data_IF_054243933797
#
_entry.id   IF_054243933797
#
_cell.length_a   1.000
_cell.length_b   1.000
_cell.length_c   1.000
_cell.angle_alpha   90.00
_cell.angle_beta   90.00
_cell.angle_gamma   90.00
#
_symmetry.space_group_name_H-M   'P 1'
#
loop_
_entity.id
_entity.type
_entity.pdbx_description
1 polymer ?
#
# COMPACT_ATOMS: atom_id res chain seq x y z
N UNK A 1 -10.71 -4.86 -0.87
CA UNK A 1 -11.92 -3.57 0.72
C UNK A 1 -12.66 -5.01 1.07
N UNK A 2 -12.64 -4.41 2.23
CA UNK A 2 -13.33 -5.52 3.67
C UNK A 2 -12.95 -6.80 4.08
N UNK A 3 -11.31 -6.93 3.58
CA UNK A 3 -10.77 -8.41 3.94
C UNK A 3 -10.97 -8.05 5.44
N UNK A 4 -10.43 -7.08 5.80
CA UNK A 4 -9.90 -6.39 7.76
C UNK A 4 -11.40 -7.00 7.98
N UNK A 5 -12.58 -6.62 7.75
CA UNK A 5 -13.93 -6.39 8.19
C UNK A 5 -14.52 -8.35 8.31
N UNK A 6 -14.13 -9.03 7.09
CA UNK A 6 -14.37 -10.17 7.27
C UNK A 6 -13.57 -11.13 8.08
N UNK A 7 -12.21 -10.46 8.14
CA UNK A 7 -11.27 -11.37 9.47
C UNK A 7 -11.55 -11.00 10.97
N UNK A 8 -11.95 -10.11 11.34
CA UNK A 8 -12.34 -9.58 12.50
C UNK A 8 -13.82 -10.26 13.10
N UNK A 9 -14.75 -10.71 11.85
CA UNK A 9 -16.03 -11.72 12.19
C UNK A 9 -15.80 -12.71 12.90
N UNK A 10 -14.39 -13.34 12.96
CA UNK A 10 -13.95 -15.00 12.78
C UNK A 10 -13.95 -14.96 14.40
N UNK A 11 -13.87 -16.14 15.13
CA UNK A 11 -13.60 -16.04 16.62
C UNK A 11 -12.25 -15.70 16.88
N UNK A 12 -11.11 -15.94 16.50
CA UNK A 12 -9.94 -15.70 16.64
C UNK A 12 -8.83 -15.11 15.92
N UNK A 13 -9.21 -14.23 15.01
CA UNK A 13 -8.57 -13.10 14.07
C UNK A 13 -7.07 -13.19 14.41
N UNK A 14 -6.65 -13.09 15.40
CA UNK A 14 -4.99 -12.82 15.26
C UNK A 14 -4.69 -14.48 15.40
N UNK A 15 -5.13 -15.67 15.35
CA UNK A 15 -4.45 -16.70 14.94
C UNK A 15 -5.00 -16.92 13.78
N UNK A 16 -5.62 -16.22 12.87
CA UNK A 16 -5.72 -16.23 11.30
C UNK A 16 -4.43 -15.71 10.70
N UNK A 17 -4.02 -14.22 10.82
CA UNK A 17 -3.03 -13.56 10.50
C UNK A 17 -1.78 -14.30 10.73
N UNK A 18 -1.71 -15.20 11.23
CA UNK A 18 -0.26 -16.31 11.51
C UNK A 18 -0.18 -17.69 10.78
N UNK A 19 -2.03 -18.27 9.99
CA UNK A 19 -2.05 -19.01 9.36
C UNK A 19 -2.32 -18.70 7.91
N UNK A 20 -1.72 -19.27 7.37
CA UNK A 20 -1.60 -18.63 5.67
C UNK A 20 -2.95 -19.02 5.28
N UNK A 21 -3.32 -20.81 5.34
CA UNK A 21 -4.50 -21.42 4.79
C UNK A 21 -5.41 -20.34 5.51
N UNK A 22 -5.72 -20.15 6.21
CA UNK A 22 -6.97 -20.24 7.25
C UNK A 22 -7.25 -18.06 6.37
N UNK A 23 -5.72 -17.42 6.35
CA UNK A 23 -6.00 -16.17 5.80
C UNK A 23 -6.33 -16.08 4.15
N UNK A 24 -5.89 -17.34 3.82
CA UNK A 24 -6.44 -17.12 2.47
C UNK A 24 -7.53 -17.65 2.10
N UNK A 25 -8.49 -18.63 3.31
CA UNK A 25 -9.86 -18.79 3.02
C UNK A 25 -10.42 -17.59 3.60
N UNK A 26 -10.15 -16.40 3.98
CA UNK A 26 -10.58 -14.93 4.54
C UNK A 26 -10.14 -14.04 3.35
N UNK A 27 -9.62 -14.50 2.38
CA UNK A 27 -9.32 -13.87 1.28
C UNK A 27 -10.37 -13.53 0.24
N UNK A 28 -10.52 -15.26 0.25
CA UNK A 28 -11.83 -15.67 -0.71
C UNK A 28 -13.24 -15.50 -0.34
N UNK A 29 -13.64 -15.38 0.82
CA UNK A 29 -14.76 -15.08 1.37
C UNK A 29 -14.89 -13.74 1.53
N UNK A 30 -14.07 -12.60 1.07
CA UNK A 30 -14.31 -11.47 1.52
C UNK A 30 -14.49 -11.00 -0.04
N UNK A 31 -13.63 -11.57 -1.11
CA UNK A 31 -13.50 -11.08 -2.56
C UNK A 31 -14.92 -11.79 -2.86
N UNK A 32 -15.47 -12.86 -2.36
CA UNK A 32 -17.15 -13.29 -2.68
C UNK A 32 -17.87 -12.60 -2.35
N UNK A 33 -17.94 -12.11 -0.89
CA UNK A 33 -18.85 -11.31 -0.55
C UNK A 33 -19.27 -10.03 -1.24
N UNK A 34 -17.97 -9.75 -1.49
CA UNK A 34 -17.86 -8.21 -2.32
C UNK A 34 -18.09 -8.20 -3.84
N UNK A 35 -18.20 -9.22 -4.18
CA UNK A 35 -18.30 -9.55 -5.35
C UNK A 35 -17.58 -9.00 -6.86
N UNK A 36 -15.85 -9.19 -6.28
CA UNK A 36 -14.58 -8.56 -7.18
C UNK A 36 -14.15 -9.92 -7.52
N UNK A 37 -13.15 -10.14 -8.32
CA UNK A 37 -12.24 -11.29 -8.57
C UNK A 37 -11.43 -11.00 -8.18
N UNK A 38 -11.15 -9.45 -7.24
CA UNK A 38 -9.54 -9.56 -6.80
C UNK A 38 -9.58 -10.06 -5.45
N UNK A 39 -8.68 -11.23 -5.44
CA UNK A 39 -8.57 -11.58 -3.59
C UNK A 39 -7.45 -11.17 -2.86
N UNK A 40 -7.70 -10.09 -2.23
CA UNK A 40 -6.71 -9.61 -1.73
C UNK A 40 -6.66 -9.26 -0.43
N UNK A 41 -5.33 -9.76 0.58
CA UNK A 41 -4.62 -9.58 1.54
C UNK A 41 -5.49 -7.69 2.48
N UNK A 42 -5.32 -8.46 4.02
CA UNK A 42 -5.70 -7.63 4.56
C UNK A 42 -4.72 -6.51 4.34
N UNK A 43 -4.72 -4.90 4.47
CA UNK A 43 -4.13 -4.27 4.63
C UNK A 43 -3.01 -3.84 5.95
N UNK A 44 -1.98 -4.74 5.84
CA UNK A 44 -1.09 -4.64 6.70
C UNK A 44 0.21 -4.07 7.03
N UNK A 45 0.46 -2.68 7.55
CA UNK A 45 1.55 -2.00 6.66
C UNK A 45 2.78 -2.17 7.78
N UNK A 46 2.93 -2.99 8.99
CA UNK A 46 3.74 -3.29 10.02
C UNK A 46 4.93 -4.56 9.95
N UNK A 47 3.69 -5.31 9.04
CA UNK A 47 4.53 -6.56 8.47
C UNK A 47 6.39 -6.66 8.31
N UNK A 48 6.20 -5.44 7.22
CA UNK A 48 7.82 -5.18 6.08
C UNK A 48 8.76 -4.65 7.70
N UNK A 49 8.65 -3.93 8.68
CA UNK A 49 9.12 -3.16 9.49
C UNK A 49 9.63 -4.17 10.28
N UNK A 50 8.45 -5.11 10.80
CA UNK A 50 8.70 -6.36 11.99
C UNK A 50 9.79 -7.82 11.19
N UNK A 51 9.35 -7.39 9.71
CA UNK A 51 10.53 -8.84 9.42
C UNK A 51 12.03 -7.93 9.22
N UNK A 52 12.16 -6.90 9.21
CA UNK A 52 13.41 -6.14 8.40
C UNK A 52 13.58 -5.97 10.20
N UNK A 53 13.38 -5.64 11.08
CA UNK A 53 14.11 -6.00 12.31
C UNK A 53 14.43 -7.01 12.84
N UNK A 54 13.44 -8.22 12.67
CA UNK A 54 13.91 -9.53 12.87
C UNK A 54 15.24 -10.01 12.22
N UNK A 55 15.10 -9.77 10.78
CA UNK A 55 16.60 -9.97 9.93
C UNK A 55 17.28 -9.30 10.65
N UNK A 56 17.59 -8.22 11.02
CA UNK A 56 18.61 -7.43 11.53
C UNK A 56 19.08 -8.23 12.68
N UNK A 57 18.15 -8.58 13.41
CA UNK A 57 18.50 -9.04 15.16
C UNK A 57 18.15 -8.03 15.59
N UNK A 58 17.45 -6.81 15.48
CA UNK A 58 17.20 -6.31 16.96
C UNK A 58 15.65 -6.49 17.09
N UNK A 59 15.67 -6.13 18.58
CA UNK A 59 14.65 -6.60 19.13
C UNK A 59 14.50 -5.12 19.68
N UNK A 60 13.32 -4.75 19.68
CA UNK A 60 12.74 -3.42 20.77
C UNK A 60 11.75 -3.16 19.57
N UNK A 61 10.35 -3.81 20.35
CA UNK A 61 9.05 -3.59 19.93
C UNK A 61 8.77 -2.68 18.81
N UNK A 62 7.90 -3.77 17.67
CA UNK A 62 8.13 -2.96 16.49
C UNK A 62 7.34 -1.42 16.23
N UNK A 63 6.90 -0.78 17.36
CA UNK A 63 6.20 0.27 16.91
C UNK A 63 7.07 1.70 17.43
N UNK A 64 8.46 1.40 18.16
CA UNK A 64 8.91 2.47 19.20
C UNK A 64 10.36 2.27 18.52
N UNK A 65 10.40 1.47 17.65
CA UNK A 65 12.54 1.06 17.24
C UNK A 65 12.10 2.31 15.93
N UNK A 66 13.31 3.23 15.81
CA UNK A 66 13.99 4.10 15.49
C UNK A 66 15.51 4.14 14.99
N UNK A 67 16.02 3.89 14.06
CA UNK A 67 17.49 4.26 13.59
C UNK A 67 17.47 5.35 14.32
N UNK A 68 18.90 5.54 15.35
CA UNK A 68 19.63 6.77 15.26
C UNK A 68 21.16 6.87 14.67
N UNK A 69 20.96 6.15 13.67
CA UNK A 69 22.53 5.91 12.77
C UNK A 69 22.30 4.94 11.66
N UNK A 70 22.72 4.94 10.51
CA UNK A 70 22.75 3.76 9.63
C UNK A 70 23.55 2.78 9.93
N UNK A 71 22.62 1.39 9.86
CA UNK A 71 22.87 0.23 9.93
C UNK A 71 24.57 -0.20 10.49
N UNK A 72 24.87 -0.51 11.17
CA UNK A 72 26.55 -0.83 10.99
C UNK A 72 26.64 -1.86 9.90
N UNK A 73 28.17 -2.88 9.62
CA UNK A 73 28.08 -3.48 8.75
C UNK A 73 27.83 -4.98 9.18
N UNK A 74 27.80 -5.07 10.51
CA UNK A 74 28.14 -6.11 11.10
C UNK A 74 25.85 -6.48 10.91
N UNK A 75 25.27 -5.81 11.55
CA UNK A 75 23.67 -5.30 11.12
C UNK A 75 23.36 -6.03 9.42
N UNK A 76 23.78 -5.23 8.98
CA UNK A 76 23.69 -5.55 7.79
C UNK A 76 24.38 -6.87 6.86
N UNK A 77 25.21 -7.38 7.18
CA UNK A 77 25.25 -8.58 7.15
C UNK A 77 24.63 -9.51 7.80
N UNK A 78 23.82 -9.60 8.66
CA UNK A 78 23.08 -10.75 9.64
C UNK A 78 21.63 -10.05 8.46
N UNK A 79 21.21 -9.03 8.24
CA UNK A 79 19.91 -8.59 7.13
C UNK A 79 20.41 -9.44 6.20
N UNK A 80 21.94 -9.85 5.51
CA UNK A 80 21.86 -9.99 3.48
C UNK A 80 21.12 -11.46 4.33
N UNK A 81 22.55 -12.18 5.11
CA UNK A 81 22.19 -13.13 4.98
C UNK A 81 20.75 -14.23 5.81
N UNK A 82 20.51 -13.34 6.02
CA UNK A 82 18.65 -13.20 6.61
C UNK A 82 17.79 -13.36 5.71
N UNK A 83 18.09 -12.71 4.33
CA UNK A 83 17.40 -12.47 3.32
C UNK A 83 16.58 -13.71 2.90
N UNK A 84 17.49 -14.52 2.87
CA UNK A 84 17.32 -15.81 2.01
C UNK A 84 16.58 -17.02 2.76
N UNK A 85 16.41 -16.61 4.24
CA UNK A 85 15.42 -17.36 5.11
C UNK A 85 14.62 -17.04 5.65
N UNK A 86 13.83 -17.88 6.23
CA UNK A 86 12.55 -17.57 6.86
C UNK A 86 11.95 -16.24 7.11
N UNK A 87 10.93 -15.13 6.70
CA UNK A 87 10.49 -14.31 7.52
C UNK A 87 9.29 -14.66 8.74
N UNK A 88 9.15 -13.52 9.17
CA UNK A 88 8.57 -13.37 10.42
C UNK A 88 6.85 -14.50 10.05
N UNK A 89 6.04 -14.74 11.13
CA UNK A 89 5.01 -15.29 10.93
C UNK A 89 3.76 -14.68 10.11
N UNK A 90 4.15 -13.55 10.36
CA UNK A 90 2.59 -13.07 9.53
C UNK A 90 2.89 -12.61 8.62
N UNK A 91 4.18 -12.39 7.39
CA UNK A 91 4.98 -12.13 6.58
C UNK A 91 4.75 -13.85 5.31
N UNK A 92 5.07 -14.89 6.04
CA UNK A 92 4.89 -16.20 5.70
C UNK A 92 3.33 -16.53 5.48
N UNK A 93 2.74 -16.32 6.58
CA UNK A 93 1.36 -16.42 6.05
C UNK A 93 0.38 -15.52 5.18
N UNK A 94 1.21 -14.57 4.99
CA UNK A 94 0.52 -13.62 3.64
C UNK A 94 0.85 -14.21 2.54
N UNK A 95 2.36 -14.47 2.36
CA UNK A 95 2.91 -15.62 1.27
C UNK A 95 1.65 -16.68 1.05
N UNK A 96 1.88 -17.54 2.09
CA UNK A 96 1.20 -18.99 2.07
C UNK A 96 -0.54 -18.57 1.44
N UNK A 97 -1.16 -17.45 1.95
CA UNK A 97 -2.63 -17.01 1.59
C UNK A 97 -2.49 -17.01 0.35
N UNK A 98 -1.56 -16.24 -0.64
CA UNK A 98 -1.62 -16.04 -1.90
C UNK A 98 -1.80 -17.13 -2.53
N UNK A 99 -0.60 -17.76 -2.29
CA UNK A 99 -0.55 -19.27 -2.66
C UNK A 99 -1.86 -20.55 -2.81
N UNK A 100 -2.64 -20.15 -1.56
CA UNK A 100 -3.86 -21.13 -1.18
C UNK A 100 -4.83 -20.32 -2.18
N UNK A 101 -5.03 -18.78 -2.27
CA UNK A 101 -6.43 -18.66 -3.30
C UNK A 101 -5.39 -19.04 -4.57
N UNK A 102 -4.90 -18.49 -5.25
CA UNK A 102 -4.32 -19.42 -6.40
C UNK A 102 -4.54 -20.82 -6.85
N UNK A 103 -4.72 -21.81 -5.56
CA UNK A 103 -4.80 -23.11 -5.72
C UNK A 103 -6.06 -23.31 -5.83
N UNK A 104 -6.54 -22.44 -5.18
CA UNK A 104 -8.43 -23.13 -4.16
C UNK A 104 -9.47 -22.37 -4.74
N UNK A 105 -9.39 -21.46 -5.60
CA UNK A 105 -9.97 -20.38 -6.29
C UNK A 105 -10.05 -20.42 -7.58
N UNK A 106 -11.23 -19.51 -8.23
CA UNK A 106 -10.88 -18.75 -9.50
C UNK A 106 -10.72 -17.30 -9.28
N UNK A 107 -10.19 -16.76 -8.83
CA UNK A 107 -9.94 -15.35 -7.78
C UNK A 107 -8.68 -15.04 -8.63
N UNK A 108 -8.15 -13.78 -8.78
CA UNK A 108 -7.39 -13.21 -8.90
C UNK A 108 -6.36 -12.78 -7.62
N UNK A 109 -5.47 -14.01 -7.30
CA UNK A 109 -4.76 -13.94 -5.92
C UNK A 109 -3.39 -12.23 -6.28
N UNK A 110 -3.97 -11.52 -5.34
CA UNK A 110 -3.07 -10.34 -5.38
C UNK A 110 -2.39 -10.47 -3.99
N UNK A 111 -1.04 -10.42 -4.08
CA UNK A 111 -0.16 -9.52 -2.75
C UNK A 111 0.11 -8.19 -2.33
N UNK A 112 0.38 -7.60 -1.13
CA UNK A 112 0.41 -6.57 -0.88
C UNK A 112 1.94 -5.89 0.25
N UNK A 113 2.52 -5.46 -0.59
CA UNK A 113 3.71 -4.88 0.67
C UNK A 113 3.59 -2.94 0.71
N UNK A 114 4.19 -2.54 2.02
CA UNK A 114 4.38 -1.11 2.00
C UNK A 114 5.31 -0.79 0.89
N UNK A 115 5.02 0.27 0.53
CA UNK A 115 6.46 1.17 -0.47
C UNK A 115 7.32 1.19 0.82
N UNK A 116 8.83 1.23 -0.37
CA UNK A 116 10.09 1.45 0.19
C UNK A 116 10.01 2.54 0.63
N UNK A 117 9.87 3.83 0.60
CA UNK A 117 9.55 5.24 1.05
C UNK A 117 9.16 5.13 2.44
N UNK A 118 7.47 4.53 2.59
CA UNK A 118 6.93 4.05 3.69
C UNK A 118 7.31 3.75 4.66
N UNK A 119 8.10 2.49 4.65
CA UNK A 119 8.86 1.55 5.02
C UNK A 119 10.06 2.88 5.89
N UNK A 120 10.66 3.08 5.01
CA UNK A 120 11.68 3.89 5.15
C UNK A 120 11.47 5.04 6.76
N UNK A 121 10.30 5.55 6.12
CA UNK A 121 9.69 6.81 6.94
C UNK A 121 9.40 6.01 8.36
N UNK A 122 9.02 4.76 8.54
CA UNK A 122 8.51 3.94 10.33
C UNK A 122 9.88 3.79 10.64
N UNK A 123 11.26 3.71 9.83
CA UNK A 123 12.44 3.55 10.57
C UNK A 123 13.13 4.36 11.36
N UNK A 124 12.69 5.49 10.95
CA UNK A 124 13.02 7.21 11.64
C UNK A 124 12.15 7.61 12.35
N UNK A 125 13.18 8.40 13.91
CA UNK A 125 12.44 9.95 14.50
C UNK A 125 11.80 10.62 13.92
N UNK A 126 12.18 11.30 13.02
CA UNK A 126 11.73 12.20 11.91
C UNK A 126 12.34 11.81 10.52
N UNK A 127 11.45 11.68 9.59
CA UNK A 127 11.93 11.11 8.28
C UNK A 127 11.20 12.38 7.54
N UNK A 128 11.13 13.45 7.82
CA UNK A 128 10.34 15.06 7.08
C UNK A 128 11.92 15.80 7.13
N UNK A 129 12.78 15.88 8.14
CA UNK A 129 13.74 16.68 8.28
C UNK A 129 14.97 16.19 7.00
N UNK A 130 15.36 15.02 7.27
CA UNK A 130 16.27 14.66 5.64
C UNK A 130 15.65 14.70 4.65
N UNK A 131 14.71 14.40 4.52
CA UNK A 131 14.13 14.71 3.28
C UNK A 131 14.09 16.00 2.23
N UNK A 132 14.04 17.22 3.11
CA UNK A 132 14.05 18.45 3.11
C UNK A 132 15.77 18.79 2.72
N UNK A 133 16.14 18.76 3.96
CA UNK A 133 17.81 18.76 3.78
C UNK A 133 18.26 18.31 2.12
N UNK A 134 17.58 16.79 2.02
CA UNK A 134 18.16 16.58 0.11
C UNK A 134 17.72 17.44 -0.35
N UNK A 135 16.34 17.76 -0.12
CA UNK A 135 15.70 18.61 -1.62
C UNK A 135 16.68 20.45 -1.32
N UNK A 136 17.45 20.68 -0.43
CA UNK A 136 18.07 21.73 -0.38
C UNK A 136 19.61 21.56 -1.00
N UNK A 137 19.82 20.42 -1.24
CA UNK A 137 21.48 20.14 -2.04
C UNK A 137 22.05 19.36 -1.57
N UNK A 138 21.77 18.95 0.03
CA UNK A 138 22.51 18.23 1.06
C UNK A 138 22.57 16.40 0.54
N UNK A 139 23.90 16.69 0.45
CA UNK A 139 24.06 14.63 -0.10
C UNK A 139 24.00 13.59 1.56
N UNK A 140 24.13 12.26 1.15
CA UNK A 140 24.51 11.45 2.05
C UNK A 140 26.22 11.70 2.79
N UNK A 141 26.82 12.57 2.02
CA UNK A 141 28.38 12.64 2.31
C UNK A 141 29.10 13.42 2.72
N UNK A 142 27.71 14.90 3.35
CA UNK A 142 27.92 16.05 4.14
C UNK A 142 26.29 16.13 4.91
N UNK A 143 25.92 15.28 5.21
CA UNK A 143 24.81 15.11 6.42
C UNK A 143 24.83 13.65 6.30
N UNK A 144 24.37 13.43 7.93
CA UNK A 144 24.20 12.66 8.64
C UNK A 144 22.66 11.98 8.24
N UNK A 145 22.13 12.72 8.61
CA UNK A 145 20.65 12.55 8.80
C UNK A 145 20.22 12.00 7.55
N UNK A 146 20.46 12.49 6.16
CA UNK A 146 20.80 12.26 4.51
C UNK A 146 20.92 10.65 4.38
N UNK A 147 22.68 10.87 4.95
CA UNK A 147 22.63 9.60 5.33
C UNK A 147 22.03 8.28 5.74
N UNK A 148 22.17 8.58 7.03
CA UNK A 148 20.97 7.76 8.16
C UNK A 148 19.43 7.43 7.02
N UNK A 149 19.08 8.36 6.19
CA UNK A 149 17.92 8.27 5.40
C UNK A 149 18.22 7.30 4.10
N UNK A 150 19.13 7.13 3.72
CA UNK A 150 19.15 6.83 2.70
C UNK A 150 19.62 4.97 3.40
N UNK A 151 20.34 4.97 3.93
CA UNK A 151 20.95 3.61 4.55
C UNK A 151 19.23 2.79 4.78
N UNK A 152 18.60 3.99 5.83
CA UNK A 152 17.31 3.49 6.06
C UNK A 152 16.25 2.75 4.26
N UNK A 153 16.72 3.66 3.43
CA UNK A 153 15.67 3.21 2.33
C UNK A 153 16.07 2.46 1.78
N UNK A 154 17.47 2.15 1.41
CA UNK A 154 18.43 1.23 0.44
C UNK A 154 17.35 -0.43 1.44
N UNK A 155 18.04 -0.35 3.21
CA UNK A 155 17.40 -1.71 3.08
C UNK A 155 15.70 -2.04 2.90
N UNK A 156 15.11 -1.15 3.54
CA UNK A 156 13.70 -1.02 3.01
C UNK A 156 13.32 -1.39 1.90
N UNK A 157 14.04 -0.95 0.68
CA UNK A 157 14.15 -1.44 -1.00
C UNK A 157 14.04 -2.78 -1.26
N UNK A 158 15.07 -3.54 -0.43
CA UNK A 158 15.59 -5.05 -0.64
C UNK A 158 15.02 -5.94 -0.01
N UNK A 159 14.24 -5.50 1.13
CA UNK A 159 13.10 -6.06 1.87
C UNK A 159 12.15 -6.14 0.91
N UNK A 160 11.49 -5.19 0.52
CA UNK A 160 10.23 -5.35 -0.18
C UNK A 160 10.44 -5.95 -1.54
N UNK A 161 11.63 -5.82 -1.94
CA UNK A 161 12.12 -6.69 -3.74
C UNK A 161 11.74 -8.29 -3.11
N UNK A 162 12.72 -8.42 -2.14
CA UNK A 162 12.47 -9.77 -1.68
C UNK A 162 10.92 -10.38 -1.32
N UNK A 163 10.84 -9.72 -0.39
CA UNK A 163 8.91 -10.20 -0.36
C UNK A 163 8.13 -10.33 -1.51
N UNK A 164 8.27 -9.09 -2.60
CA UNK A 164 7.44 -9.07 -3.65
C UNK A 164 7.98 -10.64 -4.65
N UNK A 165 8.88 -10.80 -4.81
CA UNK A 165 9.46 -11.90 -5.40
C UNK A 165 9.16 -13.29 -4.78
N UNK A 166 8.69 -13.04 -3.82
CA UNK A 166 8.26 -14.68 -2.49
C UNK A 166 6.71 -14.87 -3.02
N UNK A 167 6.20 -13.95 -3.06
CA UNK A 167 4.47 -13.65 -3.29
C UNK A 167 4.14 -13.61 -5.13
N UNK A 168 5.18 -13.23 -5.72
CA UNK A 168 4.80 -13.81 -7.05
C UNK A 168 5.15 -15.19 -7.53
N UNK A 169 5.97 -15.66 -6.44
CA UNK A 169 6.59 -17.35 -6.52
C UNK A 169 5.32 -18.20 -5.81
N UNK A 170 4.56 -17.48 -5.00
CA UNK A 170 3.26 -18.56 -4.55
C UNK A 170 2.45 -17.97 -5.53
N UNK A 171 2.37 -17.28 -6.31
CA UNK A 171 1.36 -17.18 -7.70
C UNK A 171 0.47 -15.87 -7.72
N UNK A 172 0.95 -14.88 -7.22
CA UNK A 172 0.13 -13.42 -7.29
C UNK A 172 0.51 -13.08 -8.81
N UNK A 173 -1.31 -12.78 -9.19
CA UNK A 173 -0.81 -11.88 -10.19
C UNK A 173 -1.21 -10.41 -10.48
N UNK A 174 -1.49 -9.65 -9.83
CA UNK A 174 -0.91 -8.23 -9.19
C UNK A 174 -0.39 -8.45 -7.58
N UNK A 175 0.21 -7.24 -7.14
CA UNK A 175 0.90 -6.76 -6.41
C UNK A 175 0.37 -5.30 -5.93
N UNK A 176 0.03 -5.00 -4.62
CA UNK A 176 -0.31 -3.94 -4.39
C UNK A 176 0.95 -3.02 -3.49
N UNK A 177 0.99 -2.05 -4.26
CA UNK A 177 2.41 -1.19 -3.29
C UNK A 177 1.91 -0.36 -2.93
N UNK A 178 1.57 -0.55 -1.41
CA UNK A 178 1.09 0.78 -0.42
C UNK A 178 1.93 2.29 -0.01
N UNK A 179 2.05 3.03 -0.35
CA UNK A 179 2.87 4.31 -0.62
C UNK A 179 2.37 5.23 0.14
N UNK A 180 1.45 5.04 1.46
CA UNK A 180 0.92 6.59 1.67
C UNK A 180 1.71 7.78 2.46
N UNK A 181 3.33 7.48 2.55
CA UNK A 181 3.88 8.62 2.67
C UNK A 181 4.23 9.78 1.57
N UNK A 182 4.39 9.00 0.55
CA UNK A 182 4.78 9.50 -0.60
C UNK A 182 4.15 10.26 -0.74
N UNK A 183 3.56 11.38 -0.30
CA UNK A 183 3.01 12.63 -0.15
C UNK A 183 3.57 14.48 0.02
N UNK A 184 2.52 14.97 -0.31
CA UNK A 184 3.25 16.41 -0.04
C UNK A 184 3.37 16.73 1.61
N UNK A 185 3.21 15.59 2.29
CA UNK A 185 3.96 16.02 3.82
C UNK A 185 5.55 15.86 3.95
N UNK A 186 5.46 15.04 3.07
CA UNK A 186 7.24 14.49 3.24
C UNK A 186 7.71 15.43 2.17
N UNK A 187 7.03 15.04 0.92
CA UNK A 187 7.66 16.01 -0.26
C UNK A 187 7.01 17.37 -0.55
N UNK A 188 8.19 18.58 -0.07
CA UNK A 188 7.46 19.81 -0.43
C UNK A 188 7.26 20.13 -1.70
N UNK A 189 5.68 20.60 -1.88
CA UNK A 189 5.29 21.04 -3.32
C UNK A 189 6.18 21.99 -4.04
N UNK A 190 6.66 23.30 -2.67
CA UNK A 190 7.50 24.25 -3.70
C UNK A 190 9.29 23.47 -3.87
N UNK A 191 10.03 22.06 -3.14
CA UNK A 191 11.07 22.03 -3.82
C UNK A 191 10.80 21.04 -5.03
N UNK A 192 9.97 20.78 -5.20
CA UNK A 192 9.26 20.08 -6.77
C UNK A 192 9.05 21.40 -7.76
N UNK A 193 8.34 22.04 -7.40
CA UNK A 193 8.10 22.71 -8.85
C UNK A 193 9.69 23.75 -8.91
N UNK A 194 10.74 23.57 -8.19
CA UNK A 194 11.85 24.33 -7.88
C UNK A 194 12.75 23.40 -8.80
N UNK A 195 12.10 22.22 -9.07
CA UNK A 195 13.30 21.32 -9.57
C UNK A 195 14.17 20.42 -8.89
N UNK A 196 13.93 20.34 -7.53
CA UNK A 196 14.38 19.30 -6.62
C UNK A 196 14.14 17.97 -7.17
N UNK A 197 15.01 16.63 -6.83
CA UNK A 197 15.18 15.49 -7.93
C UNK A 197 14.43 14.79 -6.52
N UNK A 198 13.95 15.14 -5.39
CA UNK A 198 14.06 14.55 -3.89
C UNK A 198 12.56 13.66 -4.17
N UNK A 199 11.79 13.30 -5.00
CA UNK A 199 10.27 12.72 -4.92
C UNK A 199 10.63 11.60 -6.21
N UNK A 200 11.56 12.10 -7.43
CA UNK A 200 12.64 11.40 -7.97
C UNK A 200 13.08 9.92 -7.62
N UNK A 201 14.17 10.55 -6.52
CA UNK A 201 15.02 9.67 -5.93
C UNK A 201 14.47 8.99 -4.59
N UNK A 202 13.61 9.44 -3.84
CA UNK A 202 13.07 9.04 -2.91
C UNK A 202 12.18 7.80 -2.99
N UNK A 203 10.99 8.36 -3.71
CA UNK A 203 9.78 7.77 -4.37
C UNK A 203 10.01 6.67 -5.26
N UNK A 204 9.54 7.40 -6.65
CA UNK A 204 9.81 6.91 -7.41
C UNK A 204 11.30 5.86 -7.94
N UNK A 205 12.15 6.23 -7.68
CA UNK A 205 13.47 5.70 -8.37
C UNK A 205 13.12 3.65 -7.59
N UNK A 206 13.04 3.48 -6.09
CA UNK A 206 12.89 2.65 -5.33
C UNK A 206 11.44 1.74 -6.12
N UNK A 207 10.71 2.55 -6.22
CA UNK A 207 9.34 2.01 -7.36
C UNK A 207 9.37 1.26 -8.21
N UNK A 208 10.14 2.30 -9.11
CA UNK A 208 10.15 1.64 -10.68
C UNK A 208 11.51 0.30 -10.79
N UNK A 209 12.24 0.46 -9.52
CA UNK A 209 12.97 -1.07 -9.13
C UNK A 209 11.57 -2.45 -9.33
N UNK A 210 10.72 -1.86 -8.52
CA UNK A 210 9.53 -3.05 -8.25
C UNK A 210 8.59 -2.83 -9.53
N UNK A 211 8.51 -2.31 -10.30
CA UNK A 211 7.60 -2.04 -11.15
C UNK A 211 8.31 -2.66 -12.72
N UNK A 212 9.49 -2.55 -12.31
CA UNK A 212 10.53 -3.62 -13.27
C UNK A 212 10.58 -5.19 -12.83
N UNK A 213 11.08 -5.47 -11.78
CA UNK A 213 10.68 -6.46 -11.08
C UNK A 213 9.28 -7.36 -11.57
N UNK A 214 7.89 -6.64 -11.75
CA UNK A 214 6.85 -6.84 -11.88
C UNK A 214 6.42 -7.49 -13.43
N UNK A 215 7.14 -6.28 -14.24
CA UNK A 215 7.05 -6.74 -15.72
C UNK A 215 7.97 -7.90 -15.97
N UNK A 216 8.93 -8.06 -15.50
CA UNK A 216 9.83 -9.34 -15.59
C UNK A 216 9.16 -10.67 -15.03
N UNK A 217 8.45 -10.27 -14.54
CA UNK A 217 7.56 -11.42 -14.07
C UNK A 217 6.13 -11.85 -14.29
N UNK A 218 5.77 -11.14 -15.73
CA UNK A 218 4.29 -11.00 -16.13
C UNK A 218 2.98 -10.52 -14.75
N UNK A 219 3.44 -9.65 -13.87
CA UNK A 219 2.96 -9.36 -12.93
C UNK A 219 2.06 -8.06 -12.43
N UNK A 220 1.10 -8.03 -12.68
CA UNK A 220 0.83 -6.18 -12.21
C UNK A 220 1.13 -5.86 -11.11
N UNK A 221 0.86 -4.48 -11.37
CA UNK A 221 1.40 -3.29 -10.69
C UNK A 221 0.01 -2.99 -10.37
N UNK A 222 -0.10 -2.84 -8.77
CA UNK A 222 -1.25 -2.19 -8.31
C UNK A 222 -0.71 -0.81 -7.46
N UNK A 223 -0.98 0.32 -7.99
CA UNK A 223 -0.14 1.48 -6.95
C UNK A 223 -0.98 2.06 -5.90
N UNK A 224 -0.82 2.15 -5.02
CA UNK A 224 -1.59 3.14 -4.21
C UNK A 224 -0.99 3.85 -3.56
N UNK A 225 -1.53 5.11 -3.29
CA UNK A 225 -0.87 6.25 -2.42
C UNK A 225 -2.58 6.90 -1.62
N UNK A 226 -2.98 7.05 -0.63
CA UNK A 226 -4.04 7.69 -0.03
C UNK A 226 -3.58 8.31 0.48
N UNK A 227 -2.42 9.23 0.40
CA UNK A 227 -1.95 10.51 0.93
C UNK A 227 -2.26 11.76 0.35
N UNK A 228 -2.05 12.69 0.87
CA UNK A 228 -2.54 14.25 -0.06
C UNK A 228 -1.43 14.63 -0.91
N UNK A 229 -1.77 14.44 -2.59
CA UNK A 229 -0.71 14.21 -3.29
C UNK A 229 -1.37 16.14 -4.19
N UNK A 230 -0.31 16.53 -4.82
CA UNK A 230 -0.07 17.53 -6.21
C UNK A 230 -0.48 16.83 -7.88
N UNK A 231 -0.42 17.27 -8.26
CA UNK A 231 -0.65 16.96 -9.76
C UNK A 231 0.73 16.31 -10.56
N UNK A 232 1.97 16.99 -10.26
CA UNK A 232 3.09 16.36 -10.39
C UNK A 232 2.91 15.05 -9.74
N UNK A 233 2.66 14.65 -8.59
CA UNK A 233 3.00 13.53 -7.85
C UNK A 233 2.15 12.48 -8.53
N UNK A 234 0.99 12.49 -8.89
CA UNK A 234 0.23 11.76 -9.72
C UNK A 234 0.54 11.26 -11.03
N UNK A 235 0.78 12.35 -11.82
CA UNK A 235 1.52 12.22 -13.24
C UNK A 235 2.90 11.86 -13.00
N UNK A 236 3.30 11.54 -11.74
CA UNK A 236 4.81 10.76 -11.52
C UNK A 236 5.09 9.40 -11.02
N UNK A 237 3.30 9.06 -10.79
CA UNK A 237 2.81 7.91 -10.01
C UNK A 237 2.18 6.60 -11.38
N UNK A 238 1.57 7.64 -12.22
CA UNK A 238 1.09 7.03 -13.70
C UNK A 238 2.65 6.32 -14.34
N UNK A 239 3.79 7.37 -14.36
CA UNK A 239 4.65 6.95 -14.94
C UNK A 239 5.33 5.99 -14.54
N UNK A 240 4.94 5.04 -13.70
CA UNK A 240 5.20 3.45 -13.34
C UNK A 240 4.60 2.60 -13.85
N UNK A 241 3.97 3.45 -15.12
CA UNK A 241 2.92 2.47 -15.90
C UNK A 241 1.78 1.53 -15.12
N UNK A 242 1.41 1.67 -14.05
CA UNK A 242 0.52 0.71 -13.38
C UNK A 242 -0.64 0.22 -13.48
N UNK A 243 -1.07 -0.66 -13.56
CA UNK A 243 -2.48 -1.45 -14.29
C UNK A 243 -3.67 -0.71 -13.42
N UNK A 244 -3.30 -0.62 -12.28
CA UNK A 244 -4.60 -0.02 -11.24
C UNK A 244 -3.34 0.98 -10.43
N UNK A 245 -4.24 2.41 -10.18
CA UNK A 245 -3.79 3.43 -9.82
C UNK A 245 -4.89 3.78 -8.61
N UNK A 246 -4.42 4.02 -7.71
CA UNK A 246 -5.41 4.35 -6.03
C UNK A 246 -4.65 5.51 -5.52
N UNK A 247 -6.11 6.46 -5.49
CA UNK A 247 -5.58 7.39 -4.87
C UNK A 247 -6.60 7.62 -3.86
N UNK A 248 -6.01 8.59 -2.95
CA UNK A 248 -6.94 9.05 -1.72
C UNK A 248 -8.08 9.98 -2.07
N UNK A 249 -9.01 10.27 -0.95
CA UNK A 249 -10.35 10.79 -0.97
C UNK A 249 -9.88 12.53 -1.11
N UNK A 250 -8.98 13.04 -0.90
CA UNK A 250 -8.69 14.51 -1.25
C UNK A 250 -7.86 14.76 -2.87
N UNK A 251 -8.10 13.62 -4.06
CA UNK A 251 -8.06 13.92 -4.98
C UNK A 251 -9.24 13.40 -5.82
N UNK A 252 -9.76 14.56 -6.86
CA UNK A 252 -11.02 14.50 -7.56
C UNK A 252 -10.77 13.81 -8.79
N UNK A 253 -11.47 12.03 -9.14
CA UNK A 253 -10.75 10.97 -9.84
C UNK A 253 -11.11 11.60 -11.20
N UNK A 254 -12.46 12.06 -11.37
CA UNK A 254 -12.54 12.22 -12.98
C UNK A 254 -11.93 13.83 -13.44
N UNK A 255 -11.10 14.84 -12.66
CA UNK A 255 -10.58 15.46 -12.96
C UNK A 255 -8.46 14.99 -13.55
N UNK A 256 -8.37 13.96 -12.17
CA UNK A 256 -7.05 13.15 -12.36
C UNK A 256 -6.83 12.23 -13.40
N UNK A 257 -7.98 11.93 -14.03
CA UNK A 257 -8.29 11.13 -15.48
C UNK A 257 -7.48 11.99 -16.96
N UNK A 258 -7.19 13.13 -16.31
CA UNK A 258 -6.27 14.06 -17.15
C UNK A 258 -4.68 13.84 -17.11
N UNK A 259 -4.50 13.46 -16.04
CA UNK A 259 -3.15 13.22 -15.41
C UNK A 259 -2.66 12.08 -15.98
N UNK A 260 -3.57 10.78 -16.03
CA UNK A 260 -3.08 9.42 -16.00
C UNK A 260 -3.40 8.94 -17.74
N UNK A 261 -2.87 7.90 -17.91
CA UNK A 261 -2.95 6.73 -19.26
C UNK A 261 -4.28 6.32 -19.30
N UNK A 262 -4.97 6.33 -20.28
CA UNK A 262 -6.08 5.67 -20.83
C UNK A 262 -5.59 3.69 -19.67
N UNK A 263 -4.37 3.20 -20.10
CA UNK A 263 -4.06 2.05 -20.54
C UNK A 263 -4.51 1.56 -18.31
N UNK A 264 -3.91 3.10 -17.24
CA UNK A 264 -4.44 2.82 -15.93
C UNK A 264 -5.18 2.96 -15.95
N UNK A 265 -6.17 1.95 -14.98
CA UNK A 265 -7.27 1.60 -14.34
C UNK A 265 -7.10 3.07 -12.89
N UNK A 266 -7.92 3.89 -12.98
CA UNK A 266 -8.43 4.80 -11.80
C UNK A 266 -9.18 4.11 -10.68
N UNK A 267 -8.52 3.62 -9.75
CA UNK A 267 -9.17 2.96 -8.48
C UNK A 267 -10.08 4.29 -7.31
N UNK A 268 -10.87 3.34 -6.64
CA UNK A 268 -11.38 4.13 -5.72
C UNK A 268 -12.67 5.42 -5.49
N UNK A 269 -12.60 6.25 -4.89
CA UNK A 269 -11.61 6.81 -3.83
C UNK A 269 -12.70 7.60 -2.35
N UNK A 270 -13.68 6.96 -2.17
CA UNK A 270 -14.62 6.70 -1.12
C UNK A 270 -14.00 7.23 0.25
N UNK A 271 -14.57 8.11 0.99
CA UNK A 271 -13.75 7.92 2.50
C UNK A 271 -13.57 7.04 3.57
N UNK A 272 -13.11 6.05 3.64
CA UNK A 272 -12.88 5.07 4.15
C UNK A 272 -12.46 5.13 5.44
N UNK A 273 -11.86 6.41 5.50
CA UNK A 273 -11.41 6.48 7.06
C UNK A 273 -12.48 6.96 8.13
N UNK A 274 -13.70 7.50 6.89
CA UNK A 274 -14.72 8.31 8.06
C UNK A 274 -15.88 7.44 8.56
N UNK A 275 -15.76 5.97 7.83
CA UNK A 275 -17.37 5.03 7.51
C UNK A 275 -17.15 4.57 9.42
N UNK A 276 -16.19 4.76 10.23
CA UNK A 276 -16.82 4.13 11.92
C UNK A 276 -17.66 5.19 11.83
N UNK A 277 -17.98 6.03 12.18
CA UNK A 277 -19.12 7.12 11.85
C UNK A 277 -20.32 7.32 11.31
N UNK A 278 -20.88 7.29 12.34
CA UNK A 278 -22.54 7.66 11.32
C UNK A 278 -23.14 8.59 10.91
N UNK A 279 -21.99 10.07 11.38
CA UNK A 279 -22.41 11.17 11.07
C UNK A 279 -20.99 12.11 10.08
N UNK A 280 -19.84 11.13 10.64
CA UNK A 280 -18.63 12.38 9.64
C UNK A 280 -18.94 12.05 8.39
N UNK A 281 -19.25 10.99 7.59
CA UNK A 281 -19.87 11.01 6.24
C UNK A 281 -21.30 9.08 6.18
N UNK A 282 -22.24 9.60 6.36
CA UNK A 282 -23.49 9.02 5.95
C UNK A 282 -23.89 8.06 4.80
N UNK A 283 -24.64 6.84 5.39
CA UNK A 283 -24.81 5.88 4.38
C UNK A 283 -25.38 6.28 2.85
N UNK A 284 -26.37 7.57 3.12
CA UNK A 284 -26.48 8.31 1.92
C UNK A 284 -25.36 9.00 1.53
N UNK A 285 -25.03 9.68 1.95
CA UNK A 285 -23.41 10.01 1.15
C UNK A 285 -22.63 9.19 0.43
N UNK A 286 -22.38 8.01 0.92
CA UNK A 286 -21.82 7.01 0.88
C UNK A 286 -22.58 6.79 -0.61
N UNK A 287 -23.91 6.22 -1.25
CA UNK A 287 -24.46 5.96 -2.06
C UNK A 287 -24.94 7.36 -3.25
N UNK A 288 -24.62 8.42 -2.65
CA UNK A 288 -24.83 9.59 -3.39
C UNK A 288 -23.33 9.73 -4.03
N UNK A 289 -22.23 9.89 -3.57
CA UNK A 289 -20.75 9.50 -3.87
C UNK A 289 -20.38 8.58 -4.73
N UNK A 290 -20.87 7.34 -4.90
CA UNK A 290 -20.77 6.16 -5.46
C UNK A 290 -21.49 6.50 -6.73
N UNK A 291 -22.41 7.00 -6.91
CA UNK A 291 -23.30 7.45 -8.36
C UNK A 291 -22.96 8.38 -8.93
N UNK A 292 -22.19 9.71 -8.05
CA UNK A 292 -21.67 10.88 -8.68
C UNK A 292 -20.33 10.20 -9.25
N UNK A 293 -19.38 9.54 -9.00
CA UNK A 293 -18.05 9.10 -9.40
C UNK A 293 -18.38 8.37 -10.31
N UNK A 294 -19.41 6.96 -10.08
CA UNK A 294 -19.77 6.20 -11.43
C UNK A 294 -20.04 6.84 -12.83
N UNK A 295 -20.87 8.15 -12.35
CA UNK A 295 -22.01 8.75 -13.84
C UNK A 295 -20.58 9.21 -14.12
N UNK A 296 -19.41 10.34 -13.35
CA UNK A 296 -18.46 11.28 -14.47
C UNK A 296 -17.25 9.97 -14.64
N UNK A 297 -16.81 9.54 -14.19
CA UNK A 297 -15.97 8.49 -14.71
C UNK A 297 -16.36 7.73 -16.10
N UNK A 298 -17.74 7.54 -15.74
CA UNK A 298 -18.03 7.05 -17.62
C UNK A 298 -18.12 8.60 -18.35
N UNK A 299 -18.79 9.60 -17.74
CA UNK A 299 -18.74 10.61 -19.11
C UNK A 299 -17.51 10.79 -20.03
N UNK A 300 -16.70 11.14 -18.65
CA UNK A 300 -15.05 11.01 -19.41
C UNK A 300 -14.29 9.85 -19.76
N UNK A 301 -15.18 8.59 -20.28
CA UNK A 301 -14.97 7.59 -20.42
C UNK A 301 -13.26 7.14 -20.08
N UNK A 302 -12.99 7.31 -18.96
CA UNK A 302 -11.91 6.58 -18.12
C UNK A 302 -12.00 5.39 -17.34
N UNK A 303 -11.19 4.50 -17.62
CA UNK A 303 -10.86 3.14 -16.99
C UNK A 303 -11.09 3.38 -15.45
N UNK A 304 -12.18 2.51 -14.74
CA UNK A 304 -12.41 2.88 -13.36
C UNK A 304 -12.80 1.95 -12.71
N UNK A 305 -12.86 1.66 -11.41
CA UNK A 305 -13.26 0.41 -10.68
C UNK A 305 -13.67 1.59 -9.23
N UNK A 306 -15.13 1.54 -8.85
CA UNK A 306 -15.50 2.10 -7.83
C UNK A 306 -14.56 1.61 -6.45
N UNK A 307 -14.55 2.17 -5.54
CA UNK A 307 -13.61 1.97 -4.43
C UNK A 307 -13.38 2.30 -3.30
N UNK A 308 -12.65 2.32 -2.25
CA UNK A 308 -12.14 3.14 -1.38
C UNK A 308 -10.96 3.95 -1.56
N UNK A 309 -10.95 5.30 -0.74
CA UNK A 309 -9.49 5.57 -0.14
C UNK A 309 -8.44 4.95 -0.07
N UNK A 310 -8.53 3.63 0.57
CA UNK A 310 -7.77 2.71 1.25
C UNK A 310 -8.54 1.70 1.66
N UNK A 311 -7.69 0.74 2.66
CA UNK A 311 -8.95 -0.51 3.12
C UNK A 311 -9.87 0.05 4.33
N UNK A 312 -10.78 -0.59 4.07
CA UNK A 312 -12.03 -0.35 4.98
C UNK A 312 -11.27 -1.90 6.34
N UNK A 313 -11.28 -0.99 7.50
CA UNK A 313 -10.47 -1.43 8.66
C UNK A 313 -11.65 -2.04 9.64
N UNK A 314 -11.93 -2.50 10.75
CA UNK A 314 -12.42 -2.85 11.59
C UNK A 314 -12.50 -2.20 12.76
N UNK A 315 -13.32 -1.45 13.18
CA UNK A 315 -13.22 -0.82 14.78
C UNK A 315 -14.34 -0.80 15.19
N UNK A 316 -14.09 -1.41 16.34
CA UNK A 316 -14.97 -2.25 17.90
C UNK A 316 -16.14 -1.70 17.85
N UNK A 317 -17.22 -2.08 17.53
CA UNK A 317 -18.65 -1.27 18.08
C UNK A 317 -18.83 -0.08 17.19
N UNK A 318 -18.46 -0.35 15.66
CA UNK A 318 -18.87 0.21 14.26
C UNK A 318 -19.29 -0.49 13.47
N UNK A 319 -19.44 -1.88 13.84
CA UNK A 319 -19.49 -2.78 12.63
C UNK A 319 -20.94 -2.62 11.46
N UNK A 320 -21.57 -2.28 12.03
CA UNK A 320 -23.06 -2.11 11.66
C UNK A 320 -22.83 -0.91 10.86
N UNK A 321 -22.37 0.07 11.21
CA UNK A 321 -22.20 1.37 10.50
C UNK A 321 -21.56 1.88 9.53
N UNK A 322 -19.96 0.46 9.62
CA UNK A 322 -18.87 0.15 8.78
C UNK A 322 -19.87 -0.61 7.40
N UNK A 323 -19.94 -1.84 7.64
CA UNK A 323 -21.33 -2.92 6.97
C UNK A 323 -22.36 -2.27 6.06
N UNK A 324 -23.21 -1.30 6.67
CA UNK A 324 -24.23 -0.80 6.23
C UNK A 324 -23.53 0.53 4.72
N UNK A 325 -22.45 0.54 5.11
CA UNK A 325 -21.65 1.65 3.90
C UNK A 325 -21.19 1.04 2.78
N UNK A 326 -20.31 -0.27 3.12
CA UNK A 326 -20.12 -0.79 2.36
C UNK A 326 -21.36 -1.73 1.34
N UNK A 327 -22.68 -1.94 2.03
CA UNK A 327 -23.80 -2.01 1.44
C UNK A 327 -23.94 -1.23 -0.13
N UNK A 328 -24.23 -0.12 1.04
CA UNK A 328 -24.25 1.05 0.21
C UNK A 328 -23.70 1.02 -1.05
N UNK A 329 -22.03 1.23 -1.35
CA UNK A 329 -21.63 0.87 -2.45
C UNK A 329 -21.90 0.02 -3.38
N UNK A 330 -22.19 -1.73 -2.92
CA UNK A 330 -22.61 -2.44 -3.52
C UNK A 330 -24.12 -2.24 -4.00
N UNK A 331 -24.38 -1.49 -3.24
CA UNK A 331 -26.15 -1.31 -4.18
C UNK A 331 -26.13 0.03 -5.38
N UNK A 332 -25.11 0.57 -5.21
CA UNK A 332 -24.83 1.51 -6.01
C UNK A 332 -23.75 0.95 -7.25
N UNK A 333 -23.24 0.22 -7.28
CA UNK A 333 -22.78 -0.69 -8.54
C UNK A 333 -23.39 -2.22 -9.46
N UNK A 334 -24.81 -2.04 -8.60
CA UNK A 334 -26.02 -3.15 -8.88
C UNK A 334 -26.85 -2.88 -10.10
N UNK A 335 -26.87 -1.22 -9.88
CA UNK A 335 -28.15 -0.65 -11.09
C UNK A 335 -26.70 0.08 -12.29
#
# INVERSE_FOLDING_TARGET
>A
MGTDIVLNEHPDPEAIRVDGQKLGEVMIEAARRYRTPLALPQMNLTLEKEALLALMGLDGGTGEFHFSAPPSAEVLARFEAGLKGRLTPGCEANIEAIAHVARSSDLVPLGMCIGPFSLMTKLLADPIMPVTLAGMGNSAADNEEVALMEAALDVSTRLVLEIIERQIKAGAKMIVIAEPAANKVFFSPKLIRRGSDIFERFALAPNRKIAQLLKDNGVELFFHCCGELIDEMVTAFASLDPAILSLGSSRVLWQDAALVPKTTILYGNLPSKKFYSPTLFTRSQVSDSSRELIARMREIGHPFILGTECDVLHVPGCECTIKGKLDAIMEAVAV
#
